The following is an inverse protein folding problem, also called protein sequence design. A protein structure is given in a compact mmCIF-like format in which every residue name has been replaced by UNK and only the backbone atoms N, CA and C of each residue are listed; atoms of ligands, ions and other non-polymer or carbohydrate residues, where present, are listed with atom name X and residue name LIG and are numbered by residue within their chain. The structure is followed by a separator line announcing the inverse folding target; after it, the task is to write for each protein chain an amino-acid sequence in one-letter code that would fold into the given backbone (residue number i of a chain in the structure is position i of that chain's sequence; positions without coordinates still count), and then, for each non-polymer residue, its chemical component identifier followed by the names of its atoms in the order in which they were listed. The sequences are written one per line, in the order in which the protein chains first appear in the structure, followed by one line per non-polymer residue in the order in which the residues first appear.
data_IF_313269693295
#
_entry.id   IF_313269693295
#
_cell.length_a   1.000
_cell.length_b   1.000
_cell.length_c   1.000
_cell.angle_alpha   90.00
_cell.angle_beta   90.00
_cell.angle_gamma   90.00
#
_symmetry.space_group_name_H-M   'P 1'
#
loop_
_entity.id
_entity.type
_entity.pdbx_description
1 polymer ?
#
# COMPACT_ATOMS: atom_id res chain seq x y z
N UNK A 1 -1.21 -8.77 -12.41
CA UNK A 1 -0.53 -7.49 -12.01
C UNK A 1 -0.07 -8.21 -10.62
N UNK A 2 0.96 -8.27 -10.01
CA UNK A 2 1.68 -8.23 -9.34
C UNK A 2 2.00 -6.88 -8.23
N UNK A 3 1.20 -7.06 -6.82
CA UNK A 3 1.89 -6.03 -6.17
C UNK A 3 3.23 -5.57 -6.44
N UNK A 4 4.26 -6.14 -6.94
CA UNK A 4 5.95 -6.18 -6.63
C UNK A 4 6.23 -5.71 -8.11
N UNK A 5 5.43 -5.46 -8.93
CA UNK A 5 5.57 -5.20 -10.41
C UNK A 5 6.03 -3.67 -10.47
N UNK A 6 7.43 -3.52 -11.14
CA UNK A 6 8.09 -1.86 -11.13
C UNK A 6 7.02 -1.18 -11.66
N UNK A 7 6.06 -0.91 -12.65
CA UNK A 7 5.16 -0.27 -13.05
C UNK A 7 3.56 -1.01 -13.27
N UNK A 8 2.94 0.30 -13.02
CA UNK A 8 2.08 -0.44 -13.67
C UNK A 8 1.75 -0.22 -15.32
N UNK A 9 0.06 -0.57 -15.66
CA UNK A 9 0.09 -1.26 -16.66
C UNK A 9 -0.82 -0.10 -17.43
N UNK A 10 -1.30 1.29 -16.93
CA UNK A 10 -1.94 2.38 -16.98
C UNK A 10 -0.60 3.22 -17.27
N UNK A 11 0.50 3.50 -16.35
CA UNK A 11 1.76 3.51 -16.80
C UNK A 11 2.34 3.31 -18.22
N UNK A 12 2.30 1.80 -18.50
CA UNK A 12 2.42 1.17 -19.53
C UNK A 12 2.02 1.87 -20.89
N UNK A 13 0.77 2.04 -20.97
CA UNK A 13 -0.52 2.38 -22.09
C UNK A 13 -0.21 3.63 -22.03
N UNK A 14 0.08 4.62 -21.08
CA UNK A 14 0.66 5.98 -21.58
C UNK A 14 1.72 6.29 -21.66
N UNK A 15 2.81 5.41 -21.92
CA UNK A 15 3.95 5.30 -22.11
C UNK A 15 4.31 4.85 -23.63
N UNK A 16 3.52 3.72 -24.07
CA UNK A 16 3.00 3.20 -25.63
C UNK A 16 2.39 4.45 -26.57
N UNK A 17 2.69 4.34 -27.52
CA UNK A 17 2.19 5.89 -28.35
C UNK A 17 0.73 5.17 -28.54
N UNK A 18 0.53 3.66 -29.53
CA UNK A 18 -0.22 2.84 -29.84
C UNK A 18 -0.97 2.18 -28.67
N UNK A 19 -1.48 2.58 -27.71
CA UNK A 19 -1.79 1.44 -26.51
C UNK A 19 -2.78 0.60 -26.85
N UNK A 20 -2.45 -0.55 -26.71
CA UNK A 20 -3.42 -1.36 -27.14
C UNK A 20 -4.68 -1.34 -26.53
N UNK A 21 -6.03 -2.33 -27.31
CA UNK A 21 -7.10 -2.28 -27.06
C UNK A 21 -7.08 -3.18 -25.26
N UNK A 22 -8.57 -2.64 -24.25
CA UNK A 22 -8.56 -4.05 -23.20
C UNK A 22 -8.15 -4.91 -23.31
N UNK A 23 -8.62 -5.63 -25.05
CA UNK A 23 -8.62 -7.21 -24.95
C UNK A 23 -6.82 -7.73 -24.79
N UNK A 24 -5.88 -6.64 -24.79
CA UNK A 24 -4.28 -7.71 -24.48
C UNK A 24 -4.14 -6.80 -23.12
N UNK A 25 -4.79 -6.45 -21.93
CA UNK A 25 -4.62 -5.94 -20.84
C UNK A 25 -3.80 -7.07 -20.16
N UNK A 26 -5.06 -8.17 -19.95
CA UNK A 26 -3.78 -9.67 -19.81
C UNK A 26 -2.79 -10.04 -19.99
N UNK A 27 -2.69 -9.88 -20.88
CA UNK A 27 -0.76 -10.44 -21.90
C UNK A 27 -0.03 -9.33 -21.09
N UNK A 28 -0.22 -7.95 -21.76
CA UNK A 28 0.51 -6.41 -20.87
C UNK A 28 1.10 -6.92 -19.40
N UNK A 29 -0.39 -7.38 -18.40
CA UNK A 29 0.03 -7.69 -17.22
C UNK A 29 0.85 -8.82 -16.91
N UNK A 30 1.01 -10.04 -17.86
CA UNK A 30 1.45 -11.07 -17.59
C UNK A 30 3.06 -10.71 -18.35
N UNK A 31 3.57 -10.12 -19.25
CA UNK A 31 4.86 -9.49 -19.51
C UNK A 31 5.26 -8.42 -19.01
N UNK A 32 4.74 -7.64 -18.11
CA UNK A 32 5.74 -6.73 -16.84
C UNK A 32 5.49 -7.61 -15.73
N UNK A 33 4.78 -8.08 -15.30
CA UNK A 33 5.30 -9.21 -14.47
C UNK A 33 6.07 -10.19 -14.45
N UNK A 34 6.67 -11.13 -15.58
CA UNK A 34 7.90 -11.39 -16.12
C UNK A 34 8.73 -10.36 -16.09
N UNK A 35 8.84 -9.53 -17.08
CA UNK A 35 9.95 -8.60 -17.31
C UNK A 35 10.66 -7.81 -15.91
N UNK A 36 9.56 -7.68 -14.95
CA UNK A 36 10.09 -7.44 -13.22
C UNK A 36 10.79 -8.30 -13.06
N UNK A 37 10.00 -9.64 -13.04
CA UNK A 37 11.35 -10.58 -12.24
C UNK A 37 12.52 -11.04 -12.60
N UNK A 38 12.59 -10.48 -14.20
CA UNK A 38 14.08 -11.01 -15.15
C UNK A 38 14.92 -9.58 -14.82
N UNK A 39 14.13 -8.44 -14.40
CA UNK A 39 15.32 -7.34 -13.91
C UNK A 39 15.44 -7.53 -12.60
N UNK A 40 14.80 -8.31 -11.81
CA UNK A 40 15.19 -7.74 -10.02
C UNK A 40 16.03 -9.19 -10.16
N UNK A 41 15.86 -10.40 -10.89
CA UNK A 41 16.87 -11.60 -11.18
C UNK A 41 18.28 -11.59 -11.29
N UNK A 42 18.33 -9.95 -12.53
CA UNK A 42 19.30 -9.57 -12.79
C UNK A 42 19.97 -8.48 -12.06
N UNK A 43 19.59 -8.05 -11.35
CA UNK A 43 20.17 -6.73 -10.32
C UNK A 43 20.46 -7.91 -8.88
N UNK A 44 20.19 -9.20 -9.01
CA UNK A 44 20.58 -9.92 -7.60
C UNK A 44 19.33 -9.25 -6.27
N UNK A 45 18.02 -8.58 -6.66
CA UNK A 45 17.09 -8.28 -6.13
C UNK A 45 15.98 -8.86 -5.68
N UNK A 46 16.50 -9.34 -4.52
CA UNK A 46 14.71 -10.24 -4.20
C UNK A 46 13.78 -9.18 -3.88
N UNK A 47 12.28 -9.14 -4.49
CA UNK A 47 11.21 -8.36 -4.75
C UNK A 47 11.18 -8.06 -3.10
N UNK A 48 10.87 -6.42 -3.28
CA UNK A 48 10.22 -6.23 -1.85
C UNK A 48 9.00 -7.11 -1.46
N UNK A 49 9.08 -8.46 -0.50
CA UNK A 49 8.21 -9.06 -0.48
C UNK A 49 6.91 -8.12 0.21
N UNK A 50 6.22 -7.55 -0.34
CA UNK A 50 5.07 -6.91 0.21
C UNK A 50 3.83 -7.99 0.77
N UNK A 51 3.48 -8.46 2.01
CA UNK A 51 3.22 -9.07 2.93
C UNK A 51 2.17 -8.13 3.89
N UNK A 52 0.95 -8.75 3.44
CA UNK A 52 0.09 -8.33 4.58
C UNK A 52 -0.20 -9.19 5.60
N UNK A 53 -0.06 -8.36 7.01
CA UNK A 53 -0.02 -9.33 8.26
C UNK A 53 -1.08 -8.34 9.07
N UNK A 54 -1.74 -9.36 10.15
CA UNK A 54 -2.82 -8.87 10.65
C UNK A 54 -2.02 -9.20 12.67
N UNK A 55 -2.73 -7.91 12.76
CA UNK A 55 -2.10 -7.61 14.46
C UNK A 55 -3.25 -7.29 15.25
N UNK A 56 -2.94 -8.05 16.49
CA UNK A 56 -4.05 -7.76 16.77
C UNK A 56 -3.33 -7.43 18.32
N UNK A 57 -4.28 -6.26 19.02
CA UNK A 57 -3.12 -5.58 20.03
C UNK A 57 -4.25 -5.52 21.19
N UNK A 58 -4.18 -5.65 22.51
CA UNK A 58 -5.43 -5.24 23.52
C UNK A 58 -4.60 -4.20 23.95
N UNK A 59 -4.95 -2.82 24.25
CA UNK A 59 -4.63 -2.20 25.16
C UNK A 59 -5.09 -1.59 26.22
N UNK A 60 -4.68 -0.52 27.01
CA UNK A 60 -4.94 0.42 27.92
C UNK A 60 -5.41 1.15 28.10
N UNK A 61 -6.25 2.26 26.72
CA UNK A 61 -6.91 3.26 26.27
C UNK A 61 -5.69 4.47 25.16
N UNK A 62 -4.82 3.76 24.82
CA UNK A 62 -3.52 4.84 24.32
C UNK A 62 -4.38 5.14 22.70
N UNK A 63 -3.87 6.71 21.94
CA UNK A 63 -4.50 6.68 20.96
C UNK A 63 -3.53 6.90 19.95
N UNK A 64 -2.47 6.13 20.19
CA UNK A 64 -1.32 5.87 19.10
C UNK A 64 -0.82 4.39 19.79
N UNK A 65 -0.28 3.89 18.15
CA UNK A 65 0.27 2.63 18.42
C UNK A 65 1.51 2.54 17.81
N UNK A 66 2.62 1.86 17.87
CA UNK A 66 3.80 1.61 17.02
C UNK A 66 3.37 0.35 16.51
N UNK A 67 3.50 0.27 14.86
CA UNK A 67 3.42 -0.99 14.32
C UNK A 67 4.77 -1.93 14.33
N UNK A 68 4.46 -2.74 14.80
CA UNK A 68 5.85 -3.93 15.23
C UNK A 68 6.70 -4.42 13.51
N UNK A 69 6.23 -4.38 12.60
CA UNK A 69 6.92 -4.54 11.56
C UNK A 69 7.24 -3.26 10.60
N UNK A 70 8.01 -2.80 10.28
CA UNK A 70 8.66 -1.63 9.95
C UNK A 70 9.43 -1.66 8.24
N UNK A 71 9.34 -1.21 7.01
CA UNK A 71 7.96 -0.29 6.92
C UNK A 71 6.80 -0.86 6.70
N UNK A 72 6.13 0.39 7.13
CA UNK A 72 4.16 0.30 7.14
C UNK A 72 4.03 0.50 5.78
N UNK A 73 3.80 -0.03 4.72
CA UNK A 73 3.45 1.09 2.87
C UNK A 73 2.05 1.30 3.21
N UNK A 74 0.83 0.78 3.75
CA UNK A 74 -0.44 0.49 3.85
C UNK A 74 -1.33 0.00 5.11
N UNK A 75 -2.40 0.53 5.44
CA UNK A 75 -3.00 -0.14 6.33
C UNK A 75 -5.02 -0.54 5.46
N UNK A 76 -4.84 -1.77 5.47
CA UNK A 76 -6.17 -1.99 4.86
C UNK A 76 -7.28 -2.59 5.82
N UNK A 77 -7.43 -2.12 7.06
CA UNK A 77 -8.45 -1.99 8.05
C UNK A 77 -7.75 -2.45 9.40
N UNK A 78 -8.97 -1.12 10.05
CA UNK A 78 -8.74 -1.38 11.41
C UNK A 78 -10.06 -1.63 12.21
N UNK A 79 -10.03 -2.28 13.25
CA UNK A 79 -11.19 -3.13 14.53
C UNK A 79 -10.49 -2.41 15.89
N UNK A 80 -11.65 -2.21 16.45
CA UNK A 80 -11.91 -1.81 17.42
C UNK A 80 -13.31 -2.68 18.13
N UNK A 81 -12.64 -3.83 19.09
CA UNK A 81 -14.03 -4.16 19.92
C UNK A 81 -15.33 -4.81 18.86
N UNK A 82 -14.77 -5.36 17.24
CA UNK A 82 -15.61 -5.63 16.44
C UNK A 82 -16.10 -4.55 15.45
N UNK A 83 -15.76 -3.26 15.72
CA UNK A 83 -16.69 -2.07 15.44
C UNK A 83 -15.41 -1.53 14.34
N UNK A 84 -15.74 -1.46 12.57
CA UNK A 84 -14.38 -1.10 11.76
C UNK A 84 -14.12 0.24 11.97
N UNK A 85 -12.69 0.84 12.53
CA UNK A 85 -12.74 2.47 12.19
C UNK A 85 -12.06 2.59 10.95
N UNK A 86 -12.76 3.99 10.34
CA UNK A 86 -12.47 4.23 8.91
C UNK A 86 -10.90 5.30 8.93
N UNK A 87 -10.34 5.03 8.13
CA UNK A 87 -9.45 6.39 8.11
C UNK A 87 -9.73 7.59 7.86
N UNK A 88 -9.16 8.33 8.79
CA UNK A 88 -9.55 9.71 9.34
C UNK A 88 -9.28 10.64 8.07
N UNK A 89 -10.34 11.28 7.34
CA UNK A 89 -10.13 12.54 6.58
C UNK A 89 -8.82 13.55 6.65
N UNK A 90 -8.52 13.52 8.29
CA UNK A 90 -7.37 14.68 8.25
C UNK A 90 -5.88 14.40 8.28
N UNK A 91 -5.37 14.86 7.66
CA UNK A 91 -3.84 15.08 6.91
C UNK A 91 -3.47 15.78 8.68
N UNK A 92 -2.88 14.86 9.18
CA UNK A 92 -1.98 16.22 10.48
C UNK A 92 -1.90 17.34 10.24
N UNK A 93 -2.24 17.40 11.60
CA UNK A 93 -2.91 18.83 12.45
C UNK A 93 -3.80 19.61 12.23
N UNK A 94 -4.44 19.40 13.86
CA UNK A 94 -5.82 20.30 14.09
C UNK A 94 -5.49 21.42 14.62
N UNK A 95 -4.84 22.57 13.94
CA UNK A 95 -5.30 23.87 14.42
C UNK A 95 -6.69 24.03 14.50
N UNK A 96 -7.22 24.22 15.62
CA UNK A 96 -8.75 24.19 16.62
C UNK A 96 -9.77 24.36 15.70
N UNK A 97 -10.27 22.80 15.67
CA UNK A 97 -11.72 23.34 15.55
C UNK A 97 -11.94 21.66 14.90
N UNK A 98 -11.81 20.20 14.46
CA UNK A 98 -11.99 19.07 14.12
C UNK A 98 -11.63 17.83 14.50
N UNK A 99 -12.32 17.48 15.73
CA UNK A 99 -12.00 15.80 16.04
C UNK A 99 -12.25 14.99 14.47
N UNK A 100 -11.16 14.75 14.04
CA UNK A 100 -11.84 13.74 12.99
C UNK A 100 -11.62 11.94 13.48
N UNK A 101 -12.69 11.66 13.42
CA UNK A 101 -13.15 10.10 13.89
C UNK A 101 -12.40 9.42 13.27
N UNK A 102 -11.20 8.53 13.37
CA UNK A 102 -10.71 7.59 12.58
C UNK A 102 -8.94 7.21 12.55
N UNK A 103 -8.79 6.59 12.26
CA UNK A 103 -7.45 6.20 11.96
C UNK A 103 -5.89 6.99 11.39
N UNK A 104 -5.14 7.13 11.68
CA UNK A 104 -4.23 7.58 10.62
C UNK A 104 -2.90 7.18 10.51
N UNK A 105 -2.23 6.68 9.45
CA UNK A 105 -0.97 6.24 9.53
C UNK A 105 0.23 6.70 9.45
N UNK A 106 0.77 7.72 10.55
CA UNK A 106 1.41 8.62 10.83
C UNK A 106 3.24 8.00 10.44
N UNK A 107 4.17 8.90 9.37
CA UNK A 107 5.06 8.25 8.87
C UNK A 107 5.79 8.66 10.04
N UNK A 108 7.27 7.85 10.44
CA UNK A 108 8.39 8.39 11.30
C UNK A 108 8.91 9.75 10.69
N UNK A 109 8.88 10.48 11.65
CA UNK A 109 9.29 11.92 11.63
C UNK A 109 10.69 12.53 11.87
N UNK A 110 11.46 11.45 12.85
CA UNK A 110 13.20 11.42 13.01
C UNK A 110 13.06 11.00 14.91
#
# INVERSE_FOLDING_TARGET
MAITDLCTLQQVKAWITDAPSSANDALLAALITSSTGAILSYCNRTPPNVQSFVDTFDGYGETSKLLRRWPVLSISSVTVDNTSVTLSSASGGSSYGGYSSGYVLQAWDG
#
